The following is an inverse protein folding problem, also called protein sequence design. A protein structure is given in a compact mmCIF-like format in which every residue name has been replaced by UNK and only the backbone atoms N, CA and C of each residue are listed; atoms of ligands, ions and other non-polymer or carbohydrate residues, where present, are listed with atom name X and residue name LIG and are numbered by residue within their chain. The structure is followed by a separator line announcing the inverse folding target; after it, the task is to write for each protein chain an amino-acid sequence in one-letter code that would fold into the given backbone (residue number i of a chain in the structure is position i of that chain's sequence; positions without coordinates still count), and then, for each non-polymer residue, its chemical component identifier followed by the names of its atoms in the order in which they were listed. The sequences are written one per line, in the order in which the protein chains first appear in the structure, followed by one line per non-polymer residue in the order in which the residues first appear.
data_IF_857166955538
#
_entry.id   IF_857166955538
#
_cell.length_a   1.000
_cell.length_b   1.000
_cell.length_c   1.000
_cell.angle_alpha   90.00
_cell.angle_beta   90.00
_cell.angle_gamma   90.00
#
_symmetry.space_group_name_H-M   'P 1'
#
loop_
_entity.id
_entity.type
_entity.pdbx_description
1 polymer ?
#
# COMPACT_ATOMS: atom_id res chain seq x y z
N UNK A 1 -6.89 -0.47 5.72
CA UNK A 1 -7.10 0.04 7.25
C UNK A 1 -6.06 -0.81 7.70
N UNK A 2 -6.17 -2.40 7.49
CA UNK A 2 -5.49 -3.23 8.13
C UNK A 2 -3.99 -3.33 7.64
N UNK A 3 -3.99 -4.36 6.75
CA UNK A 3 -2.78 -4.84 6.16
C UNK A 3 -2.22 -5.09 5.42
N UNK A 4 -3.07 -3.91 4.55
CA UNK A 4 -2.62 -3.91 2.91
C UNK A 4 -3.33 -4.88 2.04
N UNK A 5 -3.33 -4.59 0.59
CA UNK A 5 -3.79 -5.56 -0.63
C UNK A 5 -5.53 -5.50 0.00
N UNK A 6 -6.02 -4.03 0.48
CA UNK A 6 -7.32 -4.36 1.07
C UNK A 6 -8.42 -4.01 -0.65
N UNK A 7 -7.67 -3.60 -1.42
CA UNK A 7 -8.21 -3.05 -3.33
C UNK A 7 -8.22 -1.30 -3.29
N UNK A 8 -7.14 -0.84 -2.72
CA UNK A 8 -6.76 0.51 -2.94
C UNK A 8 -6.83 1.16 -4.44
N UNK A 9 -5.98 0.30 -5.18
CA UNK A 9 -5.64 0.52 -6.36
C UNK A 9 -6.78 0.75 -6.75
N UNK A 10 -8.27 -0.49 -7.43
CA UNK A 10 -9.32 -0.05 -7.37
C UNK A 10 -10.20 0.87 -7.04
N UNK A 11 -10.10 1.05 -5.68
CA UNK A 11 -11.17 2.24 -5.31
C UNK A 11 -10.52 3.67 -5.61
N UNK A 12 -8.80 4.00 -5.78
CA UNK A 12 -8.47 4.85 -6.19
C UNK A 12 -8.87 5.34 -7.65
N UNK A 13 -8.73 4.12 -8.70
CA UNK A 13 -8.97 4.31 -9.63
C UNK A 13 -10.48 4.76 -10.45
N UNK A 14 -11.36 3.95 -9.14
CA UNK A 14 -12.99 4.29 -9.27
C UNK A 14 -13.39 5.74 -8.81
N UNK A 15 -12.31 6.15 -7.69
CA UNK A 15 -12.43 7.79 -7.17
C UNK A 15 -11.95 8.51 -8.16
N UNK A 16 -11.07 8.23 -8.21
CA UNK A 16 -9.98 9.35 -9.04
C UNK A 16 -10.95 10.18 -10.22
N UNK A 17 -11.94 9.65 -10.48
CA UNK A 17 -13.03 10.58 -11.62
C UNK A 17 -13.28 11.90 -11.46
N UNK A 18 -13.53 11.94 -10.15
CA UNK A 18 -13.95 12.83 -9.57
C UNK A 18 -12.99 14.37 -8.87
N UNK A 19 -11.66 13.73 -8.77
CA UNK A 19 -10.34 14.71 -8.71
C UNK A 19 -9.78 14.94 -10.45
N UNK A 20 -9.30 16.31 -9.54
CA UNK A 20 -8.12 16.70 -10.68
C UNK A 20 -6.80 16.40 -10.43
N UNK A 21 -6.16 15.88 -9.51
CA UNK A 21 -5.15 15.35 -8.95
C UNK A 21 -5.07 13.97 -8.30
N UNK A 22 -3.92 13.02 -8.33
CA UNK A 22 -4.04 11.95 -7.65
C UNK A 22 -2.52 11.81 -7.21
N UNK A 23 -1.99 12.03 -5.58
CA UNK A 23 -0.33 12.32 -5.11
C UNK A 23 -0.53 10.59 -4.37
N UNK A 24 0.69 10.09 -4.63
CA UNK A 24 1.25 8.76 -3.86
C UNK A 24 1.83 9.78 -2.77
N UNK A 25 1.75 9.50 -1.37
CA UNK A 25 2.55 10.37 -0.15
C UNK A 25 4.12 9.87 0.04
N UNK A 26 3.71 8.34 0.49
CA UNK A 26 4.59 7.70 1.35
C UNK A 26 4.91 6.17 0.50
N UNK A 27 6.17 4.94 0.80
CA UNK A 27 6.52 4.13 0.72
C UNK A 27 7.10 4.08 -1.16
N UNK A 28 7.24 2.86 -1.62
CA UNK A 28 8.18 2.60 -3.28
C UNK A 28 7.56 1.79 -4.05
N UNK A 29 8.12 0.80 -4.73
CA UNK A 29 7.44 -0.14 -5.72
C UNK A 29 7.17 -1.60 -4.71
N UNK A 30 7.25 -1.70 -3.71
CA UNK A 30 7.00 -2.60 -2.79
C UNK A 30 5.43 -3.07 -2.76
N UNK A 31 4.39 -1.98 -3.36
CA UNK A 31 3.21 -2.69 -3.45
C UNK A 31 2.59 -2.86 -4.55
N UNK A 32 1.87 -3.21 -4.72
CA UNK A 32 0.99 -3.37 -6.26
C UNK A 32 -0.34 -3.45 -6.28
N UNK A 33 -0.93 -2.34 -6.59
CA UNK A 33 -1.84 -1.52 -7.02
C UNK A 33 -2.74 -2.44 -8.42
N UNK A 34 -3.38 -3.13 -8.25
CA UNK A 34 -4.03 -3.83 -9.21
C UNK A 34 -5.41 -3.25 -9.94
N UNK A 35 -5.66 -2.54 -11.21
CA UNK A 35 -6.51 -2.20 -11.66
C UNK A 35 -7.01 -3.14 -12.50
N UNK A 36 -8.42 -3.01 -13.38
CA UNK A 36 -9.06 -3.56 -14.07
C UNK A 36 -9.76 -2.61 -14.80
N UNK A 37 -9.44 -2.16 -15.94
CA UNK A 37 -10.42 -1.25 -16.96
C UNK A 37 -10.61 -1.57 -18.56
N UNK A 38 -11.28 -1.05 -19.42
CA UNK A 38 -11.98 -1.89 -20.86
C UNK A 38 -10.50 -1.72 -21.63
N UNK A 39 -8.99 -1.18 -21.27
CA UNK A 39 -8.04 -1.56 -21.90
C UNK A 39 -7.25 -2.77 -21.10
N UNK A 40 -7.39 -3.29 -19.86
CA UNK A 40 -7.00 -4.49 -19.44
C UNK A 40 -6.58 -4.29 -18.04
N UNK A 41 -5.83 -5.37 -17.89
CA UNK A 41 -5.16 -5.20 -16.17
C UNK A 41 -4.10 -5.19 -16.09
N UNK A 42 -4.01 -3.95 -14.99
CA UNK A 42 -2.83 -3.03 -14.64
C UNK A 42 -2.28 -3.38 -13.29
N UNK A 43 -1.19 -3.47 -13.26
CA UNK A 43 -0.12 -3.59 -11.83
C UNK A 43 0.57 -2.71 -11.36
N UNK A 44 0.44 -1.62 -10.83
CA UNK A 44 0.75 -0.18 -10.44
C UNK A 44 1.74 -0.29 -9.45
N UNK A 45 2.76 -0.03 -9.27
CA UNK A 45 3.64 0.27 -8.06
C UNK A 45 3.89 1.23 -7.79
N UNK A 46 4.30 2.25 -8.50
CA UNK A 46 5.36 3.65 -7.90
C UNK A 46 3.94 4.97 -8.86
N UNK A 47 3.49 4.21 -10.04
CA UNK A 47 2.41 5.28 -10.43
C UNK A 47 0.70 5.38 -10.09
N UNK A 48 0.59 6.61 -9.62
CA UNK A 48 -0.68 6.73 -9.10
C UNK A 48 -1.64 6.04 -9.48
N UNK A 49 -2.88 5.50 -9.34
CA UNK A 49 -4.25 4.75 -10.04
C UNK A 49 -4.73 5.56 -10.94
N UNK A 50 -4.35 7.34 -10.74
CA UNK A 50 -4.89 8.13 -11.40
C UNK A 50 -4.26 8.38 -12.62
N UNK A 51 -3.49 7.54 -13.23
CA UNK A 51 -2.52 7.94 -14.35
C UNK A 51 -2.85 7.14 -15.41
N UNK A 52 -3.81 6.02 -15.36
CA UNK A 52 -4.96 5.91 -16.44
C UNK A 52 -6.35 6.33 -16.52
N UNK A 53 -6.26 7.76 -16.46
CA UNK A 53 -7.36 9.32 -16.78
C UNK A 53 -6.28 9.75 -17.20
N UNK A 54 -6.39 10.09 -18.69
CA UNK A 54 -5.42 11.76 -19.19
C UNK A 54 -5.84 12.51 -18.69
N UNK A 55 -6.92 13.16 -17.97
CA UNK A 55 -7.29 14.39 -17.38
C UNK A 55 -6.97 14.59 -16.28
N UNK A 56 -6.34 13.55 -15.53
CA UNK A 56 -5.93 13.73 -13.91
C UNK A 56 -4.16 13.68 -13.81
N UNK A 57 -3.63 14.50 -13.25
CA UNK A 57 -2.14 14.82 -13.09
C UNK A 57 -1.68 14.26 -11.76
N UNK A 58 -0.80 13.18 -11.94
CA UNK A 58 -0.64 12.10 -11.15
C UNK A 58 0.71 12.95 -10.52
N UNK A 59 0.94 12.45 -9.12
CA UNK A 59 2.15 12.94 -8.36
C UNK A 59 2.80 11.97 -7.57
N UNK A 60 3.96 11.58 -7.71
CA UNK A 60 4.94 11.02 -6.67
C UNK A 60 5.52 12.50 -5.58
N UNK A 61 5.04 11.89 -4.63
CA UNK A 61 5.06 12.82 -3.73
C UNK A 61 6.59 12.57 -3.08
N UNK A 62 7.18 14.21 -2.04
CA UNK A 62 8.14 13.73 -1.49
C UNK A 62 8.74 12.57 -0.37
N UNK A 63 7.55 12.21 0.41
CA UNK A 63 7.63 11.16 0.97
C UNK A 63 8.06 9.67 0.19
N UNK A 64 7.96 9.60 -1.11
CA UNK A 64 7.96 8.28 -1.94
C UNK A 64 9.62 8.05 -1.97
N UNK A 65 10.20 6.80 -1.89
CA UNK A 65 11.11 6.53 -2.73
C UNK A 65 11.02 5.60 -3.83
N UNK A 66 11.75 5.97 -4.79
CA UNK A 66 11.68 5.63 -6.36
C UNK A 66 12.83 5.42 -6.46
N UNK A 67 12.19 3.73 -7.21
CA UNK A 67 13.48 3.04 -7.91
C UNK A 67 13.42 2.89 -9.08
N UNK A 68 14.32 3.68 -9.78
CA UNK A 68 14.56 4.96 -11.48
C UNK A 68 14.36 3.55 -12.20
N UNK A 69 14.68 2.94 -12.07
CA UNK A 69 14.77 1.46 -13.09
C UNK A 69 13.56 1.05 -13.62
N UNK A 70 12.73 0.52 -12.03
CA UNK A 70 11.45 0.33 -11.86
C UNK A 70 10.30 1.12 -12.42
N UNK A 71 10.57 2.86 -12.39
CA UNK A 71 9.98 3.64 -12.86
C UNK A 71 9.61 3.97 -14.37
N UNK A 72 11.23 3.82 -14.67
CA UNK A 72 10.96 3.72 -16.49
C UNK A 72 10.52 2.81 -16.96
N UNK A 73 10.52 1.39 -16.33
CA UNK A 73 9.81 0.18 -16.80
C UNK A 73 8.18 0.41 -16.85
N UNK A 74 7.97 0.65 -16.36
CA UNK A 74 6.57 1.26 -15.54
C UNK A 74 5.84 2.23 -16.27
N UNK A 75 6.25 3.09 -16.85
CA UNK A 75 6.27 3.99 -17.87
C UNK A 75 5.81 3.78 -19.31
N UNK A 76 7.29 3.18 -19.48
CA UNK A 76 7.21 2.36 -20.60
C UNK A 76 6.12 1.31 -21.23
N UNK A 77 6.04 0.20 -20.18
CA UNK A 77 4.59 -1.11 -20.24
C UNK A 77 3.49 0.10 -20.17
N UNK A 78 2.75 1.67 -19.80
CA UNK A 78 1.93 1.82 -20.05
C UNK A 78 2.07 2.54 -20.65
N UNK A 79 2.69 3.18 -21.27
CA UNK A 79 2.96 3.79 -23.02
C UNK A 79 2.71 2.94 -24.02
N UNK A 80 3.31 1.52 -23.98
CA UNK A 80 2.94 0.50 -24.84
C UNK A 80 1.41 0.09 -24.79
N UNK A 81 1.16 0.49 -23.64
CA UNK A 81 -0.63 -0.34 -23.60
C UNK A 81 -1.51 1.03 -24.10
N UNK A 82 -0.75 2.36 -24.54
CA UNK A 82 -1.46 3.26 -24.91
C UNK A 82 -1.85 4.11 -23.52
N UNK A 83 -1.31 4.26 -22.68
CA UNK A 83 -1.64 5.35 -21.69
C UNK A 83 -0.32 6.25 -22.27
N UNK A 84 -0.79 7.95 -22.35
CA UNK A 84 -0.54 9.01 -22.53
C UNK A 84 0.31 9.37 -20.88
N UNK A 85 1.67 9.33 -21.02
CA UNK A 85 2.32 9.96 -19.72
C UNK A 85 3.34 10.80 -20.52
N UNK A 86 3.00 12.45 -19.82
CA UNK A 86 3.61 13.67 -20.26
C UNK A 86 4.33 14.28 -18.93
N UNK A 87 4.94 15.18 -19.23
CA UNK A 87 5.33 16.35 -17.70
C UNK A 87 4.07 17.13 -17.12
N UNK A 88 2.68 17.15 -18.20
CA UNK A 88 1.55 17.42 -17.79
C UNK A 88 0.61 16.52 -16.70
N UNK A 89 1.30 15.64 -17.40
CA UNK A 89 -0.32 14.59 -16.32
C UNK A 89 0.73 13.53 -15.14
N UNK A 90 2.31 13.63 -15.25
CA UNK A 90 3.04 13.33 -14.24
C UNK A 90 3.93 14.04 -13.66
N UNK A 91 3.81 14.20 -12.43
CA UNK A 91 5.20 15.31 -11.56
C UNK A 91 6.15 14.36 -10.44
N UNK A 92 6.76 14.54 -10.52
CA UNK A 92 7.94 13.77 -9.92
C UNK A 92 8.70 15.12 -8.39
N UNK A 93 8.25 14.45 -7.43
CA UNK A 93 8.58 15.44 -6.32
C UNK A 93 10.34 15.04 -6.63
N UNK A 94 10.97 17.15 -6.64
CA UNK A 94 12.13 17.20 -6.60
C UNK A 94 12.76 16.40 -5.26
N UNK A 95 12.23 16.64 -4.03
CA UNK A 95 12.35 15.41 -2.48
C UNK A 95 12.34 14.60 -2.71
N UNK A 96 11.77 13.86 -3.17
CA UNK A 96 11.61 12.04 -3.65
C UNK A 96 13.40 11.91 -3.64
N UNK A 97 12.99 10.42 -2.86
CA UNK A 97 14.31 10.15 -2.50
C UNK A 97 14.71 8.96 -3.77
N UNK A 98 15.74 8.49 -4.21
CA UNK A 98 16.26 7.87 -5.30
C UNK A 98 16.67 6.37 -4.33
N UNK A 99 15.80 5.06 -4.46
CA UNK A 99 15.95 3.66 -4.40
C UNK A 99 17.58 3.68 -5.32
N UNK A 100 18.62 3.36 -4.12
CA UNK A 100 19.71 2.59 -5.24
C UNK A 100 19.85 1.46 -5.24
N UNK A 101 20.67 1.11 -6.33
CA UNK A 101 20.92 -0.61 -6.59
C UNK A 101 21.17 -1.10 -5.15
N UNK A 102 22.02 -0.71 -4.30
CA UNK A 102 22.69 -1.14 -3.30
C UNK A 102 21.88 -0.80 -2.42
N UNK A 103 20.68 -0.15 -1.92
CA UNK A 103 19.58 -0.80 -1.13
C UNK A 103 18.79 -1.65 -1.65
N UNK A 104 18.49 -2.48 -2.51
CA UNK A 104 17.91 -3.23 -2.98
C UNK A 104 18.84 -4.63 -2.76
N UNK A 105 20.01 -4.35 -2.72
CA UNK A 105 21.37 -5.45 -2.33
C UNK A 105 21.40 -5.51 -0.83
N UNK A 106 21.41 -4.52 0.13
CA UNK A 106 20.96 -4.38 1.50
C UNK A 106 19.93 -5.24 1.99
N UNK A 107 18.62 -4.97 1.40
CA UNK A 107 17.52 -5.49 1.37
C UNK A 107 17.55 -6.89 1.27
N UNK A 108 18.24 -7.51 0.44
CA UNK A 108 18.50 -8.96 -0.29
C UNK A 108 19.24 -9.86 0.96
N UNK A 109 20.62 -9.12 1.46
CA UNK A 109 21.65 -9.54 1.92
C UNK A 109 21.15 -10.04 3.55
N UNK A 110 20.11 -8.95 4.44
CA UNK A 110 19.19 -9.08 5.22
C UNK A 110 18.80 -9.70 5.24
N UNK A 111 17.32 -10.26 4.65
CA UNK A 111 16.55 -11.27 4.41
C UNK A 111 17.21 -12.39 4.74
N UNK A 112 18.36 -12.87 3.53
CA UNK A 112 19.35 -14.08 3.25
C UNK A 112 19.98 -14.28 4.85
N UNK A 113 20.73 -13.15 5.41
CA UNK A 113 21.06 -13.24 6.61
C UNK A 113 20.10 -13.94 8.05
N UNK A 114 19.16 -13.35 7.92
CA UNK A 114 17.55 -13.69 8.95
C UNK A 114 17.14 -15.13 8.76
N UNK A 115 17.23 -15.55 7.23
CA UNK A 115 16.33 -16.76 7.16
C UNK A 115 18.10 -17.18 7.13
N UNK A 116 18.90 -17.75 7.08
CA UNK A 116 20.10 -18.53 7.93
C UNK A 116 20.02 -18.34 9.23
N UNK A 117 20.25 -17.54 9.88
CA UNK A 117 20.42 -17.86 11.19
C UNK A 117 19.18 -17.88 11.66
N UNK A 118 18.24 -17.52 11.92
CA UNK A 118 16.45 -17.74 12.73
C UNK A 118 15.81 -18.79 11.78
N UNK A 119 15.52 -19.10 10.83
CA UNK A 119 14.74 -19.51 9.63
C UNK A 119 13.24 -18.90 9.78
N UNK A 120 13.76 -16.99 10.06
CA UNK A 120 12.26 -16.77 10.04
C UNK A 120 12.52 -15.32 9.54
N UNK A 121 12.89 -15.41 7.97
CA UNK A 121 12.84 -13.87 7.59
C UNK A 121 11.52 -13.23 7.63
N UNK A 122 11.94 -11.61 7.65
CA UNK A 122 10.57 -10.81 7.70
C UNK A 122 9.97 -10.84 6.68
N UNK A 123 10.03 -11.62 5.12
CA UNK A 123 9.23 -11.71 4.06
C UNK A 123 9.53 -10.33 3.49
N UNK A 124 10.66 -9.80 3.34
CA UNK A 124 10.66 -8.22 3.01
C UNK A 124 10.33 -8.83 1.26
N UNK A 125 9.73 -7.38 0.54
CA UNK A 125 10.13 -7.43 -0.81
C UNK A 125 10.98 -7.57 -1.74
N UNK A 126 12.06 -7.17 -0.90
CA UNK A 126 13.52 -7.14 -1.56
C UNK A 126 13.60 -5.90 -2.58
N UNK A 127 13.04 -5.36 -2.22
CA UNK A 127 13.11 -3.82 -2.91
C UNK A 127 13.50 -2.43 -2.40
N UNK A 128 14.51 -2.61 -1.19
CA UNK A 128 15.25 -1.55 -0.59
C UNK A 128 14.51 -0.61 -0.10
N UNK A 129 13.06 -0.88 0.45
CA UNK A 129 12.42 0.20 1.00
C UNK A 129 13.71 0.41 2.83
N UNK A 130 13.79 -0.53 3.72
CA UNK A 130 13.89 -0.29 4.62
C UNK A 130 15.58 0.29 4.52
N UNK A 131 16.21 -0.39 3.83
CA UNK A 131 17.61 0.27 3.54
C UNK A 131 17.38 1.83 3.03
N UNK A 132 16.56 2.30 2.06
CA UNK A 132 16.30 3.80 1.79
C UNK A 132 16.12 4.41 2.48
N UNK A 133 14.89 4.44 3.46
CA UNK A 133 14.49 4.78 4.23
C UNK A 133 15.82 5.46 5.89
N UNK A 134 16.18 3.73 5.67
CA UNK A 134 17.71 4.79 6.60
C UNK A 134 18.21 5.54 5.78
N UNK A 135 18.81 5.38 4.66
CA UNK A 135 19.61 6.25 4.23
C UNK A 135 19.34 7.87 4.01
N UNK A 136 17.62 8.02 4.20
CA UNK A 136 17.34 9.16 4.42
C UNK A 136 17.24 9.93 5.73
N UNK A 137 17.21 9.11 6.57
CA UNK A 137 17.36 9.38 8.02
C UNK A 137 18.41 9.95 8.56
N UNK A 138 19.47 8.59 7.51
CA UNK A 138 21.13 9.12 7.94
C UNK A 138 21.36 10.39 7.58
N UNK A 139 20.80 10.76 6.17
CA UNK A 139 21.73 12.08 5.10
C UNK A 139 22.19 11.64 4.08
N UNK A 140 22.30 10.01 4.01
CA UNK A 140 23.25 9.58 2.88
C UNK A 140 22.35 9.43 1.89
N UNK A 141 20.98 9.56 1.75
CA UNK A 141 20.30 9.18 0.32
C UNK A 141 20.14 10.29 -0.60
N UNK A 142 20.49 10.34 -1.95
CA UNK A 142 20.26 10.61 -3.15
C UNK A 142 18.51 11.10 -3.31
N UNK A 143 18.58 12.43 -3.60
CA UNK A 143 17.16 12.99 -3.96
C UNK A 143 16.76 13.06 -5.75
N UNK A 144 15.71 12.86 -6.08
CA UNK A 144 15.59 13.38 -7.32
C UNK A 144 15.53 14.67 -8.15
N UNK A 145 15.66 15.54 -7.23
CA UNK A 145 16.09 16.94 -7.44
C UNK A 145 17.63 17.12 -8.07
N UNK A 146 18.32 15.94 -7.57
CA UNK A 146 19.77 16.33 -7.81
C UNK A 146 20.05 15.61 -8.92
N UNK A 147 19.24 15.10 -10.09
CA UNK A 147 19.53 14.42 -11.28
C UNK A 147 19.32 15.41 -12.13
N UNK A 148 18.68 17.00 -11.48
CA UNK A 148 18.71 18.17 -12.27
C UNK A 148 19.95 18.95 -12.63
N UNK A 149 20.86 18.90 -11.61
CA UNK A 149 22.50 19.02 -11.62
C UNK A 149 23.17 17.67 -10.72
N UNK A 150 23.89 17.06 -11.66
CA UNK A 150 24.78 16.31 -11.15
C UNK A 150 26.20 16.04 -10.04
N UNK A 151 26.69 17.44 -10.29
CA UNK A 151 27.55 17.72 -10.09
C UNK A 151 28.06 17.34 -8.48
N UNK A 152 27.16 17.65 -7.66
CA UNK A 152 27.24 17.35 -6.07
C UNK A 152 26.88 15.81 -6.06
N UNK A 153 26.34 15.37 -6.63
CA UNK A 153 25.66 13.85 -6.69
C UNK A 153 26.93 12.94 -6.96
N UNK A 154 27.79 13.63 -7.87
CA UNK A 154 28.43 12.54 -8.23
C UNK A 154 29.95 12.84 -7.39
N UNK A 155 29.50 13.99 -6.79
CA UNK A 155 30.66 14.43 -5.83
C UNK A 155 30.78 13.42 -4.30
N UNK A 156 29.52 13.67 -4.08
CA UNK A 156 28.86 13.03 -2.82
C UNK A 156 29.16 10.84 -2.99
N UNK A 157 28.81 10.82 -4.20
CA UNK A 157 28.65 9.15 -4.91
C UNK A 157 29.54 8.61 -3.91
N UNK A 158 31.63 8.41 -4.14
CA UNK A 158 32.11 7.93 -4.08
C UNK A 158 32.52 7.45 -2.34
N UNK A 159 31.79 8.31 -1.83
CA UNK A 159 32.25 8.43 -0.16
C UNK A 159 30.35 7.27 0.21
N UNK A 160 29.79 8.13 -0.17
CA UNK A 160 28.41 6.82 0.23
C UNK A 160 28.46 5.89 -0.57
N UNK A 161 29.15 5.18 -1.43
CA UNK A 161 29.75 3.94 -1.97
C UNK A 161 31.00 3.40 -1.16
N UNK A 162 31.70 3.90 -0.73
CA UNK A 162 32.54 3.30 0.41
C UNK A 162 32.32 3.12 1.71
N UNK A 163 31.23 3.92 1.97
CA UNK A 163 30.93 3.47 3.50
C UNK A 163 29.36 2.32 3.59
N UNK A 164 28.87 2.38 2.16
CA UNK A 164 28.10 1.21 1.72
C UNK A 164 28.80 -0.21 1.61
N UNK A 165 29.68 0.15 1.04
CA UNK A 165 30.65 -1.40 0.87
C UNK A 165 31.37 -2.07 2.36
N UNK A 166 31.62 -0.72 3.64
CA UNK A 166 31.30 -1.74 4.91
C UNK A 166 30.64 -2.76 5.32
N UNK A 167 29.41 -2.55 5.14
CA UNK A 167 28.11 -3.66 4.95
C UNK A 167 28.70 -4.99 4.04
N UNK A 168 28.38 -4.22 2.86
CA UNK A 168 28.18 -5.26 1.81
C UNK A 168 29.59 -6.33 1.54
N UNK A 169 30.72 -6.12 2.41
CA UNK A 169 31.86 -7.10 2.36
C UNK A 169 31.63 -7.30 3.64
N UNK A 170 31.27 -7.13 4.57
CA UNK A 170 31.43 -7.86 5.71
C UNK A 170 30.37 -9.01 5.80
N UNK A 171 29.41 -9.00 4.76
CA UNK A 171 28.44 -10.07 4.76
C UNK A 171 29.00 -10.89 3.74
N UNK A 172 30.19 -10.51 3.16
CA UNK A 172 30.91 -11.43 2.09
C UNK A 172 30.32 -11.52 0.62
N UNK A 173 29.82 -9.96 0.08
CA UNK A 173 28.94 -10.05 -1.39
C UNK A 173 30.07 -8.98 -1.86
N UNK A 174 30.33 -9.30 -3.30
CA UNK A 174 31.63 -8.17 -3.75
C UNK A 174 30.97 -6.92 -3.85
N UNK A 175 32.31 -5.56 -3.18
CA UNK A 175 31.77 -4.18 -3.35
C UNK A 175 30.99 -4.08 -4.67
N UNK A 176 30.33 -3.25 -4.03
CA UNK A 176 29.20 -1.68 -5.41
C UNK A 176 31.01 -1.29 -5.83
N UNK A 177 30.45 -0.91 -6.99
CA UNK A 177 31.41 -0.20 -8.13
C UNK A 177 30.49 1.32 -8.39
N UNK A 178 31.39 2.74 -8.05
CA UNK A 178 30.87 3.96 -8.23
C UNK A 178 30.13 4.07 -9.93
N UNK A 179 31.29 3.33 -10.57
CA UNK A 179 30.89 3.66 -12.22
C UNK A 179 29.46 3.24 -12.16
N UNK A 180 29.08 1.90 -11.39
CA UNK A 180 28.02 1.26 -12.01
C UNK A 180 26.81 2.08 -11.40
N UNK A 181 26.98 2.82 -10.16
CA UNK A 181 25.99 3.17 -9.34
C UNK A 181 25.80 5.05 -10.76
N UNK A 182 27.31 5.63 -10.93
CA UNK A 182 27.13 6.46 -12.61
C UNK A 182 26.05 6.28 -12.97
N UNK A 183 26.28 5.12 -13.95
CA UNK A 183 25.56 4.98 -15.46
C UNK A 183 24.17 4.09 -14.79
N UNK A 184 23.50 3.91 -13.83
CA UNK A 184 23.11 3.72 -13.03
C UNK A 184 21.56 5.21 -13.22
N UNK A 185 22.15 6.04 -12.88
CA UNK A 185 21.75 7.46 -12.65
C UNK A 185 21.86 8.08 -14.46
N UNK A 186 22.66 7.55 -14.94
CA UNK A 186 22.94 7.92 -16.58
C UNK A 186 21.83 7.40 -17.34
N UNK A 187 21.77 6.10 -16.92
CA UNK A 187 20.38 5.06 -17.76
C UNK A 187 19.26 5.62 -17.17
N UNK A 188 18.71 5.71 -16.17
CA UNK A 188 17.24 5.44 -15.72
C UNK A 188 17.00 7.16 -15.06
N UNK A 189 17.95 7.75 -14.84
CA UNK A 189 17.84 9.16 -13.82
C UNK A 189 17.91 10.06 -15.35
N UNK A 190 18.30 10.37 -16.39
CA UNK A 190 18.07 11.01 -17.56
C UNK A 190 17.03 10.93 -18.03
N UNK A 191 16.12 10.07 -18.41
CA UNK A 191 14.93 9.99 -18.94
C UNK A 191 13.53 10.55 -17.70
N UNK A 192 13.34 10.39 -16.88
CA UNK A 192 12.94 11.16 -15.54
C UNK A 192 13.06 12.53 -15.49
N UNK A 193 13.99 13.19 -16.14
CA UNK A 193 14.09 14.68 -15.76
C UNK A 193 13.07 16.07 -15.82
N UNK A 194 12.53 15.28 -17.02
CA UNK A 194 11.37 16.14 -17.59
C UNK A 194 10.20 16.16 -16.80
N UNK A 195 10.36 14.84 -15.81
CA UNK A 195 8.90 14.92 -15.14
C UNK A 195 9.26 15.89 -13.59
N UNK A 196 11.11 15.90 -13.30
CA UNK A 196 11.06 16.20 -11.98
C UNK A 196 10.67 17.74 -11.58
N UNK A 197 9.77 18.19 -10.53
CA UNK A 197 9.83 19.65 -9.77
C UNK A 197 9.19 19.81 -8.95
N UNK A 198 9.27 21.00 -8.46
CA UNK A 198 8.57 21.05 -6.52
C UNK A 198 7.31 21.12 -6.72
N UNK A 199 6.67 19.80 -6.45
CA UNK A 199 5.45 19.31 -5.66
C UNK A 199 4.29 20.06 -5.57
N UNK A 200 5.58 20.53 -4.35
CA UNK A 200 4.76 21.30 -3.30
C UNK A 200 3.97 22.37 -3.18
N UNK A 201 4.73 23.28 -4.52
CA UNK A 201 4.47 24.44 -4.62
C UNK A 201 3.39 24.27 -5.94
N UNK A 202 3.18 23.43 -6.84
CA UNK A 202 2.21 22.56 -7.14
C UNK A 202 1.00 22.48 -6.60
N UNK A 203 0.84 21.87 -5.78
CA UNK A 203 0.14 21.22 -4.85
C UNK A 203 -0.73 22.12 -4.08
N UNK A 204 0.23 23.42 -3.60
CA UNK A 204 -0.54 24.72 -3.38
C UNK A 204 -0.99 25.99 -3.96
N UNK A 205 -0.73 25.69 -5.18
CA UNK A 205 -1.51 26.37 -6.44
C UNK A 205 -2.37 26.15 -6.69
N UNK A 206 -2.25 24.54 -6.86
CA UNK A 206 -3.86 23.52 -7.43
C UNK A 206 -4.76 24.42 -6.14
N UNK A 207 -4.22 23.61 -4.68
CA UNK A 207 -5.42 23.92 -3.72
C UNK A 207 -5.81 25.22 -3.88
N UNK A 208 -5.09 26.41 -4.18
CA UNK A 208 -5.76 27.25 -4.03
C UNK A 208 -6.69 27.56 -5.55
N UNK A 209 -6.26 27.35 -6.39
CA UNK A 209 -7.48 27.47 -7.31
C UNK A 209 -8.53 26.57 -7.76
N UNK A 210 -8.92 25.86 -6.00
CA UNK A 210 -9.44 25.25 -6.07
C UNK A 210 -10.05 23.78 -6.36
N UNK A 211 -8.51 23.56 -6.96
CA UNK A 211 -8.20 21.98 -7.66
C UNK A 211 -8.69 20.89 -6.02
N UNK A 212 -9.32 19.38 -7.20
CA UNK A 212 -9.39 19.00 -6.18
C UNK A 212 -8.74 17.55 -6.18
N UNK A 213 -8.06 17.05 -5.00
CA UNK A 213 -6.54 16.69 -4.20
C UNK A 213 -7.08 15.27 -4.15
N UNK A 214 -6.66 14.57 -4.17
CA UNK A 214 -6.54 12.89 -4.01
C UNK A 214 -5.53 12.25 -3.15
N UNK A 215 -5.38 12.24 -2.42
CA UNK A 215 -4.10 11.58 -1.58
C UNK A 215 -4.32 9.72 -1.86
N UNK A 216 -3.25 9.12 -2.54
CA UNK A 216 -3.42 7.47 -2.47
C UNK A 216 -2.39 7.04 -1.61
N UNK A 217 -2.98 5.68 -0.85
CA UNK A 217 -1.73 5.87 -0.09
C UNK A 217 -1.17 4.14 -0.30
N UNK A 218 -0.23 3.41 0.15
CA UNK A 218 -0.26 1.60 -0.10
C UNK A 218 -0.31 1.09 1.55
N UNK A 219 -0.35 -0.15 1.71
CA UNK A 219 -0.42 -0.81 2.97
C UNK A 219 -1.24 -0.28 3.78
N UNK A 220 -1.55 -0.54 5.25
CA UNK A 220 -2.69 -0.36 6.33
C UNK A 220 -1.60 0.26 7.69
N UNK A 221 -2.35 0.00 8.71
CA UNK A 221 -2.03 0.48 9.23
C UNK A 221 -1.25 -0.16 10.25
N UNK A 222 -1.52 -2.04 10.24
CA UNK A 222 -0.71 -2.85 10.94
C UNK A 222 0.66 -3.03 10.29
N UNK A 223 0.98 -2.57 9.29
CA UNK A 223 2.19 -1.93 8.58
C UNK A 223 2.97 -0.68 8.08
N UNK A 224 2.61 -0.16 9.21
CA UNK A 224 3.12 1.55 9.36
C UNK A 224 4.42 1.32 10.73
N UNK A 225 5.27 2.11 10.06
CA UNK A 225 6.60 2.12 11.15
C UNK A 225 6.52 2.38 12.30
N UNK A 226 5.58 3.36 13.08
CA UNK A 226 4.71 4.05 13.95
C UNK A 226 3.93 2.74 14.88
N UNK A 227 2.89 2.68 14.27
CA UNK A 227 1.90 2.28 14.60
C UNK A 227 1.37 0.48 14.06
N UNK A 228 2.20 0.00 13.80
CA UNK A 228 2.48 -0.94 13.25
C UNK A 228 2.91 -2.44 13.64
N UNK A 229 2.58 -3.90 13.73
CA UNK A 229 3.41 -4.68 14.30
C UNK A 229 4.97 -4.94 14.47
N UNK A 230 5.54 -3.80 14.32
CA UNK A 230 6.76 -4.24 14.48
C UNK A 230 7.74 -5.30 15.30
N UNK A 231 8.56 -6.34 14.53
CA UNK A 231 9.34 -5.56 13.49
C UNK A 231 8.70 -5.96 11.64
N UNK A 232 7.72 -6.52 12.03
CA UNK A 232 6.82 -6.48 10.70
C UNK A 232 6.05 -5.64 9.74
N UNK A 233 6.81 -4.89 9.76
CA UNK A 233 6.18 -3.07 9.00
C UNK A 233 6.97 -2.95 7.57
N UNK A 234 5.78 -2.01 7.00
CA UNK A 234 7.13 -0.96 5.91
C UNK A 234 8.08 -0.25 6.85
N UNK A 235 8.98 0.34 6.16
CA UNK A 235 9.88 1.56 7.11
C UNK A 235 9.35 3.03 6.07
N UNK A 236 8.15 3.05 5.76
CA UNK A 236 7.34 4.43 5.98
C UNK A 236 6.29 4.83 6.60
N UNK A 237 5.55 5.24 6.39
CA UNK A 237 4.27 6.31 7.34
C UNK A 237 2.93 6.06 6.49
N UNK A 238 2.51 4.98 6.86
CA UNK A 238 1.07 4.36 6.13
C UNK A 238 -0.34 4.98 6.54
N UNK A 239 0.13 6.22 7.51
CA UNK A 239 -1.14 6.61 8.15
C UNK A 239 -1.78 7.88 7.33
N UNK A 240 -2.81 7.91 7.40
CA UNK A 240 -3.53 9.34 6.10
C UNK A 240 -2.87 11.06 6.92
N UNK A 241 -2.63 10.61 7.87
CA UNK A 241 -2.66 12.00 8.70
C UNK A 241 -1.23 12.39 7.99
N UNK A 242 -0.03 11.66 7.57
CA UNK A 242 1.09 11.86 6.96
C UNK A 242 0.78 12.34 5.54
N UNK A 243 -0.38 12.05 4.79
CA UNK A 243 -0.66 12.34 3.27
C UNK A 243 0.03 13.94 3.29
N UNK A 244 -0.50 15.11 3.47
CA UNK A 244 -0.04 16.31 3.61
C UNK A 244 1.38 16.36 3.48
N UNK A 245 2.03 15.68 4.50
CA UNK A 245 3.60 15.56 4.54
C UNK A 245 4.55 14.87 3.49
N UNK A 246 4.01 13.82 3.19
CA UNK A 246 4.92 12.60 2.56
C UNK A 246 4.42 13.69 1.35
N UNK A 247 3.00 14.21 0.85
CA UNK A 247 3.20 15.02 -0.69
C UNK A 247 4.10 16.68 -0.77
N UNK A 248 4.59 17.29 0.31
CA UNK A 248 5.16 18.59 0.26
C UNK A 248 4.35 19.44 0.78
N UNK A 249 2.77 19.41 1.25
CA UNK A 249 2.47 20.60 1.56
C UNK A 249 1.45 20.16 2.98
N UNK A 250 2.61 20.43 4.11
CA UNK A 250 1.69 20.07 5.32
C UNK A 250 1.10 20.96 6.14
N UNK A 251 0.66 21.91 5.32
CA UNK A 251 -0.33 22.66 6.26
C UNK A 251 -1.68 22.67 5.37
N UNK A 252 -2.00 21.72 4.40
CA UNK A 252 -3.01 21.09 3.89
C UNK A 252 -4.09 20.34 4.56
N UNK A 253 -5.40 20.90 5.21
CA UNK A 253 -6.17 19.76 6.07
C UNK A 253 -6.49 18.53 4.81
N UNK A 254 -6.71 17.60 5.38
CA UNK A 254 -7.54 16.57 4.70
C UNK A 254 -9.16 16.70 4.85
N UNK A 255 -9.88 17.07 4.02
CA UNK A 255 -11.07 17.36 4.33
C UNK A 255 -11.84 15.65 4.50
N UNK A 256 -11.88 14.27 4.15
CA UNK A 256 -12.30 13.31 4.62
C UNK A 256 -11.24 12.58 4.17
N UNK A 257 -11.22 10.80 5.11
CA UNK A 257 -10.44 9.92 5.23
C UNK A 257 -11.58 9.15 4.68
N UNK A 258 -11.30 7.88 3.65
CA UNK A 258 -11.88 7.14 3.14
C UNK A 258 -11.09 5.89 3.85
N UNK A 259 -11.39 4.51 4.47
CA UNK A 259 -10.83 3.79 4.98
C UNK A 259 -11.11 2.48 3.79
N UNK A 260 -10.06 1.91 3.41
CA UNK A 260 -10.46 0.64 2.64
C UNK A 260 -10.04 -0.60 3.29
N UNK A 261 -11.29 -1.80 3.11
CA UNK A 261 -10.91 -2.78 4.05
C UNK A 261 -11.78 -3.86 3.06
N UNK A 262 -11.30 -5.48 3.43
CA UNK A 262 -12.14 -6.51 3.30
C UNK A 262 -13.37 -6.77 3.73
N UNK A 263 -14.31 -7.19 3.54
CA UNK A 263 -15.27 -8.00 4.15
C UNK A 263 -14.77 -9.32 4.77
N UNK A 264 -13.42 -9.42 4.93
CA UNK A 264 -12.53 -10.68 5.70
C UNK A 264 -11.06 -10.02 5.87
N UNK A 265 -10.11 -10.94 6.21
CA UNK A 265 -9.02 -11.07 6.70
C UNK A 265 -7.89 -11.44 5.59
N UNK A 266 -7.19 -10.61 5.34
CA UNK A 266 -5.63 -11.00 4.28
C UNK A 266 -4.41 -10.27 4.17
N UNK A 267 -3.35 -10.87 4.53
CA UNK A 267 -2.38 -10.62 5.08
C UNK A 267 -0.73 -11.20 4.35
N UNK A 268 -0.25 -10.38 4.10
CA UNK A 268 1.24 -10.47 3.10
C UNK A 268 2.31 -10.49 4.00
N UNK A 269 3.14 -11.49 3.99
CA UNK A 269 4.66 -11.41 4.58
C UNK A 269 4.27 -12.13 6.59
N UNK A 270 5.37 -12.27 6.91
CA UNK A 270 6.05 -12.77 8.24
C UNK A 270 4.57 -12.10 9.15
N UNK A 271 4.78 -12.36 10.38
CA UNK A 271 4.62 -11.56 12.08
C UNK A 271 3.13 -12.32 12.47
N UNK A 272 2.49 -11.70 13.33
CA UNK A 272 1.52 -12.47 14.21
C UNK A 272 0.02 -12.25 13.47
N UNK A 273 -0.63 -12.87 13.09
CA UNK A 273 -2.28 -12.72 12.68
C UNK A 273 -3.13 -13.58 13.27
N UNK A 274 -3.63 -12.81 14.37
CA UNK A 274 -4.44 -13.42 15.45
C UNK A 274 -5.79 -14.18 14.81
N UNK A 275 -6.46 -14.04 13.88
CA UNK A 275 -7.55 -14.56 13.33
C UNK A 275 -7.53 -15.37 12.31
N UNK A 276 -5.79 -15.43 11.85
CA UNK A 276 -5.14 -16.82 10.91
C UNK A 276 -6.05 -18.23 10.55
N UNK A 277 -6.79 -18.43 9.45
CA UNK A 277 -7.27 -19.73 9.39
C UNK A 277 -6.52 -20.50 8.59
N UNK A 278 -6.67 -22.09 8.60
CA UNK A 278 -5.70 -22.83 8.61
C UNK A 278 -6.55 -24.21 7.55
N UNK A 279 -5.54 -24.93 7.02
CA UNK A 279 -6.69 -26.27 6.40
C UNK A 279 -7.43 -25.48 5.11
N UNK A 280 -8.34 -26.43 5.06
CA UNK A 280 -9.51 -26.03 4.55
C UNK A 280 -10.03 -24.98 4.33
N UNK A 281 -10.47 -24.45 5.23
CA UNK A 281 -10.65 -23.19 5.57
C UNK A 281 -10.38 -21.79 5.23
N UNK A 282 -9.27 -21.89 5.07
CA UNK A 282 -8.09 -20.80 4.47
C UNK A 282 -7.75 -21.13 3.20
N UNK A 283 -8.01 -22.57 2.63
CA UNK A 283 -8.04 -22.45 1.23
C UNK A 283 -9.01 -22.28 0.63
N UNK A 284 -10.22 -23.01 0.87
CA UNK A 284 -11.49 -22.01 0.26
C UNK A 284 -11.69 -20.66 0.27
N UNK A 285 -11.42 -20.11 1.20
CA UNK A 285 -11.28 -18.46 1.41
C UNK A 285 -10.39 -17.57 0.25
N UNK A 286 -9.04 -18.56 0.51
CA UNK A 286 -7.91 -17.91 -0.51
C UNK A 286 -8.12 -18.32 -2.05
N UNK A 287 -8.58 -19.11 -2.45
CA UNK A 287 -9.10 -19.44 -3.85
C UNK A 287 -10.31 -18.50 -4.36
N UNK A 288 -11.38 -18.22 -3.21
CA UNK A 288 -13.01 -17.87 -3.40
C UNK A 288 -12.29 -16.11 -3.76
N UNK A 289 -11.58 -15.77 -2.88
CA UNK A 289 -10.82 -14.37 -2.84
C UNK A 289 -9.69 -14.26 -3.74
N UNK A 290 -9.12 -15.48 -4.59
CA UNK A 290 -8.42 -14.58 -5.06
C UNK A 290 -6.82 -14.60 -4.80
N UNK A 291 -6.79 -14.75 -3.24
CA UNK A 291 -5.84 -14.49 -1.98
C UNK A 291 -4.16 -15.20 -2.32
N UNK A 292 -3.47 -14.25 -3.34
CA UNK A 292 -2.30 -14.63 -3.94
C UNK A 292 -1.28 -13.56 -4.65
N UNK A 293 -0.39 -13.24 -4.25
CA UNK A 293 0.53 -12.40 -4.03
C UNK A 293 0.78 -11.83 -5.93
N UNK A 294 0.53 -10.43 -6.44
CA UNK A 294 0.13 -10.24 -7.73
C UNK A 294 1.78 -10.25 -8.48
N UNK A 295 2.83 -10.28 -7.70
CA UNK A 295 3.78 -10.25 -8.41
C UNK A 295 4.38 -11.35 -7.85
N UNK A 296 4.25 -12.37 -6.79
CA UNK A 296 5.02 -13.86 -6.94
C UNK A 296 4.11 -14.93 -6.92
N UNK A 297 2.79 -14.52 -7.06
CA UNK A 297 2.22 -15.90 -7.14
C UNK A 297 1.79 -16.42 -5.50
N UNK A 298 2.29 -16.28 -4.47
CA UNK A 298 2.53 -16.29 -3.26
C UNK A 298 0.98 -16.32 -2.34
N UNK A 299 0.29 -17.53 -1.92
CA UNK A 299 -1.04 -17.58 -1.45
C UNK A 299 -0.33 -16.45 -0.21
N UNK A 300 -1.86 -15.94 0.36
CA UNK A 300 -2.13 -14.81 1.38
C UNK A 300 -2.54 -15.78 2.43
N UNK A 301 -1.69 -15.48 3.87
CA UNK A 301 -2.76 -15.72 4.96
C UNK A 301 -4.30 -15.05 4.90
N UNK A 302 -4.81 -15.90 5.33
CA UNK A 302 -6.21 -15.42 4.82
C UNK A 302 -7.07 -15.64 6.89
N UNK A 303 -8.05 -14.95 7.11
CA UNK A 303 -9.03 -15.33 7.92
C UNK A 303 -10.16 -14.57 8.05
N UNK A 304 -11.64 -14.50 8.75
CA UNK A 304 -12.67 -13.95 9.25
C UNK A 304 -11.81 -12.44 9.30
N UNK A 305 -13.31 -11.78 8.96
CA UNK A 305 -13.17 -10.02 9.34
C UNK A 305 -12.94 -9.71 10.91
N UNK A 306 -11.97 -9.43 11.26
CA UNK A 306 -11.28 -8.94 12.51
C UNK A 306 -11.56 -7.93 12.90
N UNK A 307 -12.34 -7.20 13.87
CA UNK A 307 -12.83 -6.04 14.42
C UNK A 307 -12.01 -5.45 14.98
N UNK A 308 -11.12 -6.21 15.89
CA UNK A 308 -10.09 -5.76 17.16
C UNK A 308 -8.87 -4.83 16.00
N UNK A 309 -8.38 -5.71 15.04
CA UNK A 309 -7.55 -4.90 14.29
C UNK A 309 -8.37 -4.03 13.16
N UNK A 310 -9.31 -3.80 13.01
CA UNK A 310 -10.20 -2.75 12.01
C UNK A 310 -10.06 -1.79 12.81
N UNK A 311 -10.76 -1.62 13.82
CA UNK A 311 -11.04 -0.32 14.70
C UNK A 311 -9.74 -0.04 15.21
N UNK A 312 -8.32 -0.40 15.35
CA UNK A 312 -7.14 0.00 15.53
C UNK A 312 -6.91 0.97 14.00
N UNK A 313 -6.97 0.27 13.48
CA UNK A 313 -6.56 0.50 11.61
C UNK A 313 -7.64 2.10 11.45
N UNK A 314 -8.88 1.95 11.56
CA UNK A 314 -9.78 2.82 11.55
C UNK A 314 -9.61 3.91 12.51
N UNK A 315 -8.85 3.70 13.92
CA UNK A 315 -8.59 4.78 14.61
C UNK A 315 -7.21 5.49 14.15
N UNK A 316 -6.39 4.80 13.82
CA UNK A 316 -5.04 4.76 13.48
C UNK A 316 -5.12 6.04 11.99
N UNK A 317 -5.97 5.43 11.24
CA UNK A 317 -6.28 6.63 9.99
C UNK A 317 -7.14 7.43 10.41
N UNK A 318 -7.27 7.74 11.04
CA UNK A 318 -8.48 8.99 11.13
C UNK A 318 -9.92 8.65 10.43
N UNK A 319 -10.24 7.37 10.05
CA UNK A 319 -10.98 7.20 8.71
C UNK A 319 -12.21 7.37 8.89
N UNK A 320 -12.63 8.69 7.98
CA UNK A 320 -13.90 8.94 8.47
C UNK A 320 -15.60 8.38 8.24
N UNK A 321 -15.33 7.20 6.59
CA UNK A 321 -15.81 6.19 6.33
C UNK A 321 -15.15 4.98 5.46
N UNK A 322 -15.83 4.30 5.61
CA UNK A 322 -15.54 2.59 4.78
C UNK A 322 -15.71 2.47 3.33
N UNK A 323 -14.41 1.98 2.49
CA UNK A 323 -14.98 1.44 1.35
C UNK A 323 -15.08 -0.08 1.64
N UNK A 324 -15.97 -0.87 1.85
CA UNK A 324 -15.76 -2.42 2.42
C UNK A 324 -15.63 -2.94 0.68
N UNK A 325 -14.48 -4.04 0.55
CA UNK A 325 -14.25 -4.47 -0.73
C UNK A 325 -14.45 -6.00 -0.63
N UNK A 326 -14.63 -6.79 -1.64
CA UNK A 326 -14.53 -8.23 -1.78
C UNK A 326 -15.38 -8.96 -0.92
N UNK A 327 -16.59 -8.03 -0.84
CA UNK A 327 -18.37 -8.88 -0.31
C UNK A 327 -18.65 -9.98 -1.04
N UNK A 328 -18.64 -10.37 -2.09
CA UNK A 328 -18.80 -11.29 -3.10
C UNK A 328 -17.92 -12.66 -2.91
N UNK A 329 -16.66 -12.53 -2.19
CA UNK A 329 -16.19 -13.45 -1.82
C UNK A 329 -16.92 -14.72 -0.80
N UNK A 330 -17.88 -13.84 -0.50
CA UNK A 330 -18.74 -14.45 0.74
C UNK A 330 -19.64 -15.06 0.44
N UNK A 331 -20.35 -14.63 -0.98
CA UNK A 331 -21.51 -15.44 -1.58
C UNK A 331 -22.26 -17.08 -1.07
N UNK A 332 -20.58 -18.04 -1.13
CA UNK A 332 -21.13 -19.12 -1.19
C UNK A 332 -21.32 -19.81 0.60
N UNK A 333 -20.89 -18.59 1.76
CA UNK A 333 -21.15 -19.15 3.17
C UNK A 333 -22.68 -18.98 3.53
N UNK A 334 -23.29 -20.32 3.73
CA UNK A 334 -24.04 -20.39 5.15
C UNK A 334 -23.95 -19.61 6.17
N UNK A 335 -22.95 -19.70 6.73
CA UNK A 335 -22.15 -18.92 8.13
C UNK A 335 -21.33 -17.98 7.79
N UNK A 336 -21.18 -16.99 8.12
CA UNK A 336 -19.70 -16.16 8.39
C UNK A 336 -19.75 -16.23 9.58
N UNK A 337 -17.94 -15.90 9.49
CA UNK A 337 -17.53 -16.14 11.42
C UNK A 337 -16.87 -14.26 11.07
N UNK A 338 -16.68 -13.77 12.54
CA UNK A 338 -16.13 -12.37 12.63
C UNK A 338 -15.71 -12.30 13.71
N UNK A 339 -14.60 -12.07 13.81
CA UNK A 339 -13.05 -12.20 14.93
C UNK A 339 -13.94 -11.05 15.81
N UNK A 340 -14.67 -10.99 16.95
CA UNK A 340 -15.01 -9.91 17.65
C UNK A 340 -14.43 -8.92 18.35
N UNK A 341 -13.54 -10.39 19.58
CA UNK A 341 -12.84 -9.81 20.22
C UNK A 341 -11.48 -10.41 20.50
N UNK A 342 -10.34 -10.13 21.37
CA UNK A 342 -9.26 -11.16 21.42
C UNK A 342 -8.95 -11.72 22.69
N UNK A 343 -8.95 -13.06 23.51
CA UNK A 343 -8.31 -13.08 24.69
C UNK A 343 -7.30 -13.37 25.28
N UNK A 344 -6.63 -12.66 26.24
CA UNK A 344 -5.43 -13.28 26.41
C UNK A 344 -5.10 -13.72 28.12
N UNK A 345 -5.03 -14.57 28.51
CA UNK A 345 -4.84 -14.84 30.04
C UNK A 345 -6.17 -14.95 30.66
N UNK A 346 -7.31 -15.40 29.31
CA UNK A 346 -8.62 -15.36 30.36
C UNK A 346 -9.57 -13.85 30.42
N UNK A 347 -8.47 -13.05 30.05
CA UNK A 347 -9.43 -11.39 30.15
C UNK A 347 -9.31 -11.07 28.62
N UNK A 348 -10.50 -10.64 28.46
CA UNK A 348 -11.09 -10.27 26.72
C UNK A 348 -10.44 -9.03 26.50
N UNK A 349 -10.00 -8.74 25.20
CA UNK A 349 -9.26 -7.57 24.93
C UNK A 349 -9.92 -7.27 23.87
N UNK A 350 -11.05 -5.59 23.53
CA UNK A 350 -11.55 -5.26 22.80
C UNK A 350 -10.49 -4.43 21.77
N UNK A 351 -9.15 -3.77 22.29
CA UNK A 351 -7.98 -3.09 21.61
C UNK A 351 -7.22 -3.85 21.23
N UNK A 352 -6.49 -3.47 20.20
CA UNK A 352 -5.34 -4.18 19.62
C UNK A 352 -4.03 -4.16 20.24
N UNK A 353 -3.47 -5.29 21.33
CA UNK A 353 -2.83 -5.04 21.96
C UNK A 353 -1.49 -4.66 21.33
N UNK A 354 -0.03 -4.65 22.02
CA UNK A 354 1.08 -4.70 21.39
C UNK A 354 1.22 -5.86 21.23
N UNK A 355 2.63 -5.73 20.07
CA UNK A 355 3.25 -6.61 19.26
C UNK A 355 3.55 -7.68 19.74
N UNK A 356 4.01 -7.46 21.09
CA UNK A 356 4.84 -8.92 21.65
C UNK A 356 3.68 -9.95 21.91
N UNK A 357 2.61 -9.31 22.31
CA UNK A 357 1.75 -10.58 23.40
C UNK A 357 0.34 -11.28 21.87
N UNK A 358 0.78 -10.75 20.65
CA UNK A 358 -0.52 -10.82 19.49
C UNK A 358 -0.33 -12.68 19.52
N UNK A 359 0.66 -12.93 19.42
CA UNK A 359 1.27 -14.28 19.24
C UNK A 359 0.28 -15.13 20.17
N UNK A 360 0.09 -15.20 21.20
CA UNK A 360 -0.31 -15.55 22.71
C UNK A 360 -1.94 -15.15 23.15
N UNK A 361 -2.43 -13.80 21.94
CA UNK A 361 -3.83 -13.89 21.93
C UNK A 361 -4.79 -14.89 21.37
N UNK A 362 -6.22 -15.16 21.70
CA UNK A 362 -6.80 -16.29 21.53
C UNK A 362 -8.00 -15.09 20.85
N UNK A 363 -8.10 -15.73 19.27
CA UNK A 363 -9.41 -15.15 18.24
C UNK A 363 -10.18 -15.81 19.10
N UNK A 364 -11.83 -14.39 18.92
CA UNK A 364 -13.04 -15.57 19.67
C UNK A 364 -13.63 -14.95 18.30
N UNK A 365 -14.64 -15.88 18.10
CA UNK A 365 -15.94 -15.71 16.86
C UNK A 365 -17.17 -15.34 17.10
N UNK A 366 -17.79 -14.90 16.76
CA UNK A 366 -19.57 -14.75 16.39
C UNK A 366 -19.53 -15.16 15.15
N UNK A 367 -20.60 -15.66 15.02
CA UNK A 367 -21.11 -16.40 13.66
C UNK A 367 -22.26 -15.63 13.33
N UNK A 368 -22.67 -15.48 12.05
CA UNK A 368 -23.86 -14.67 11.35
C UNK A 368 -23.97 -15.40 9.91
N UNK A 369 -25.17 -15.08 9.97
CA UNK A 369 -26.02 -15.94 8.36
C UNK A 369 -25.67 -15.45 7.59
N UNK A 370 -24.93 -15.73 6.30
CA UNK A 370 -24.91 -15.57 5.07
C UNK A 370 -25.82 -15.78 4.12
N UNK A 371 -25.79 -15.01 3.35
CA UNK A 371 -26.76 -14.88 2.08
C UNK A 371 -27.18 -15.90 1.16
N UNK A 372 -26.00 -16.71 0.70
CA UNK A 372 -26.03 -18.20 0.02
C UNK A 372 -26.48 -17.80 -1.63
N UNK A 373 -26.18 -16.95 -1.89
CA UNK A 373 -26.42 -16.39 -3.43
C UNK A 373 -25.88 -15.09 -4.22
N UNK A 374 -25.17 -15.21 -5.41
CA UNK A 374 -24.48 -14.24 -6.19
C UNK A 374 -24.85 -12.95 -6.29
N UNK A 375 -24.18 -11.60 -5.61
CA UNK A 375 -24.28 -10.47 -5.59
C UNK A 375 -23.73 -9.67 -6.77
N UNK A 376 -22.93 -10.22 -7.61
CA UNK A 376 -21.99 -9.45 -8.12
C UNK A 376 -22.47 -8.79 -9.52
N UNK A 377 -24.44 -8.46 -9.32
CA UNK A 377 -24.67 -7.74 -10.39
C UNK A 377 -25.39 -6.82 -9.52
N UNK A 378 -25.28 -6.79 -8.31
CA UNK A 378 -26.36 -5.95 -7.86
C UNK A 378 -24.87 -4.37 -7.67
N UNK A 379 -26.25 -3.30 -7.97
CA UNK A 379 -25.74 -1.94 -7.92
C UNK A 379 -25.98 -0.78 -6.89
N UNK A 380 -26.96 -1.17 -6.35
CA UNK A 380 -27.49 -0.42 -5.72
C UNK A 380 -28.13 -1.36 -3.63
N UNK A 381 -28.02 -0.44 -2.74
CA UNK A 381 -28.44 -0.76 -1.95
C UNK A 381 -29.40 -2.16 -1.67
N UNK A 382 -30.73 -1.78 -2.16
CA UNK A 382 -32.14 -2.31 -2.06
C UNK A 382 -31.71 -3.78 -3.15
N UNK A 383 -30.66 -4.14 -3.90
CA UNK A 383 -30.45 -4.93 -4.53
C UNK A 383 -29.64 -6.08 -3.95
N UNK A 384 -28.75 -5.94 -2.77
CA UNK A 384 -28.72 -7.03 -2.09
C UNK A 384 -29.78 -7.34 -0.95
N UNK A 385 -29.23 -8.93 -0.86
CA UNK A 385 -29.99 -9.77 0.14
C UNK A 385 -30.07 -9.00 1.40
N UNK A 386 -30.86 -9.52 2.27
CA UNK A 386 -31.19 -8.92 3.71
C UNK A 386 -29.93 -9.37 4.47
N UNK A 387 -29.27 -10.53 4.40
CA UNK A 387 -28.27 -10.93 5.12
C UNK A 387 -27.07 -10.10 4.64
N UNK A 388 -26.67 -9.75 3.75
CA UNK A 388 -25.84 -9.26 3.45
C UNK A 388 -25.67 -7.54 4.03
N UNK A 389 -26.79 -7.01 4.03
CA UNK A 389 -26.94 -5.64 4.31
C UNK A 389 -26.96 -5.48 5.99
N UNK A 390 -27.26 -6.72 6.64
CA UNK A 390 -27.82 -7.39 7.71
C UNK A 390 -25.81 -7.47 8.65
N UNK A 391 -25.11 -8.17 7.47
CA UNK A 391 -23.60 -8.32 7.94
C UNK A 391 -23.21 -6.80 7.65
N UNK A 392 -23.47 -6.06 6.71
CA UNK A 392 -22.50 -4.67 6.77
C UNK A 392 -22.89 -3.67 7.62
N UNK A 393 -24.20 -3.33 7.96
CA UNK A 393 -24.77 -2.78 9.17
C UNK A 393 -23.95 -3.47 10.62
N UNK A 394 -23.60 -5.08 10.46
CA UNK A 394 -23.33 -5.22 11.88
C UNK A 394 -21.81 -4.59 11.89
N UNK A 395 -20.88 -5.06 10.49
CA UNK A 395 -19.69 -4.49 10.67
C UNK A 395 -19.84 -2.77 11.05
N UNK A 396 -20.76 -1.80 10.77
CA UNK A 396 -20.64 -0.89 10.72
C UNK A 396 -20.75 -0.51 12.27
N UNK A 397 -21.91 -1.10 13.04
CA UNK A 397 -21.92 -1.23 14.60
C UNK A 397 -20.73 -1.84 15.04
N UNK A 398 -20.25 -2.43 15.00
CA UNK A 398 -18.73 -2.96 15.58
C UNK A 398 -17.41 -2.18 15.49
N UNK A 399 -17.72 -1.67 14.38
CA UNK A 399 -16.38 -0.84 14.19
C UNK A 399 -16.53 0.86 14.41
N UNK A 400 -17.46 0.74 14.13
CA UNK A 400 -18.32 2.59 15.06
C UNK A 400 -17.84 3.60 13.87
N UNK A 401 -18.03 3.11 12.64
CA UNK A 401 -17.33 3.96 10.91
C UNK A 401 -18.56 3.12 10.27
N UNK A 402 -18.99 4.18 9.24
CA UNK A 402 -20.17 4.41 8.59
C UNK A 402 -18.99 3.64 7.00
N UNK A 403 -19.67 2.31 6.15
CA UNK A 403 -19.71 1.84 5.33
C UNK A 403 -20.41 2.44 3.79
N UNK A 404 -19.49 3.42 3.25
CA UNK A 404 -20.20 4.03 1.95
C UNK A 404 -19.89 3.38 0.72
N UNK A 405 -19.33 3.00 0.62
CA UNK A 405 -18.97 1.80 -0.42
C UNK A 405 -18.89 0.42 -0.16
N UNK A 406 -19.60 -0.37 -1.30
CA UNK A 406 -19.38 -1.65 -1.27
C UNK A 406 -18.98 -2.76 -2.70
N UNK A 407 -18.21 -3.37 -2.30
CA UNK A 407 -17.44 -3.39 -3.76
C UNK A 407 -18.02 -5.16 -3.82
N UNK A 408 -18.80 -5.73 -4.94
CA UNK A 408 -19.56 -6.67 -5.09
C UNK A 408 -18.98 -7.62 -6.38
N UNK A 409 -17.53 -6.78 -6.70
CA UNK A 409 -17.01 -8.34 -7.75
C UNK A 409 -15.57 -7.29 -8.41
N UNK A 410 -15.12 -7.65 -9.12
CA UNK A 410 -13.52 -7.23 -9.48
C UNK A 410 -13.38 -6.02 -10.37
N UNK A 411 -15.32 -5.97 -11.14
CA UNK A 411 -15.13 -4.64 -12.26
C UNK A 411 -15.33 -3.53 -11.64
N UNK A 412 -14.67 -2.52 -12.38
CA UNK A 412 -14.86 -1.04 -12.05
C UNK A 412 -16.48 -0.40 -11.39
N UNK A 413 -17.40 -0.94 -12.55
CA UNK A 413 -18.97 -0.83 -12.16
C UNK A 413 -19.54 -1.98 -11.59
N UNK A 414 -18.82 -2.95 -10.52
CA UNK A 414 -19.39 -3.91 -9.06
C UNK A 414 -18.79 -2.73 -8.12
N UNK A 415 -19.17 -1.58 -7.85
CA UNK A 415 -19.30 -0.86 -6.62
C UNK A 415 -20.40 -0.36 -6.17
N UNK A 416 -21.51 -0.45 -4.59
CA UNK A 416 -22.75 0.15 -4.36
C UNK A 416 -22.24 1.20 -4.09
N UNK A 417 -22.96 2.27 -3.90
CA UNK A 417 -22.74 3.85 -2.73
C UNK A 417 -23.95 3.16 -1.76
N UNK A 418 -23.81 3.06 -0.27
CA UNK A 418 -24.41 2.88 0.28
C UNK A 418 -25.40 4.35 0.84
N UNK A 419 -24.85 5.50 0.85
CA UNK A 419 -25.59 6.74 0.98
C UNK A 419 -24.98 7.91 0.52
#
# INVERSE_FOLDING_TARGET
INWGDEGKGRMGDLLSRDFDIVCRYQGGNNAGHTVINERGKFILNLLPSGILREEVVNILGCGMVIDLKHLCGEIEKLRSAGIKITPENLKISDKAVITMPYNVLQDVMEEDRLSKATGKPYGSTRRGIAPVYADKYMKKAFRMGELLNTKLMFRRLPDIVAWKNLTVTAYGYDPVKVEDMEDYFRTYGEPLKEFITDTGVYLNEAHKAGKKIMFEAQLGALRDIDYGIVPYTSSSSTIAAYAPIGAGVPNLKLDKSIGIMKAYSSCVGAGPFTCEYFGEQAEKLRELGGEYGAATGRPRRVGPFDVVASRYGIRCQGADEIALTKLDVLDDYEEIEICTHYELDGKRLDEFPFTDVLDYCKPVFEKVKGWHCDISKCRKPEDLPKEALDYIKLLEKLCDCRIRYVSVGAEREACIKMY
#
